data_IF_485204496282
#
_entry.id   IF_485204496282
#
_cell.length_a   1.000
_cell.length_b   1.000
_cell.length_c   1.000
_cell.angle_alpha   90.00
_cell.angle_beta   90.00
_cell.angle_gamma   90.00
#
_symmetry.space_group_name_H-M   'P 1'
#
loop_
_entity.id
_entity.type
_entity.pdbx_description
1 polymer ?
#
# COMPACT_ATOMS: atom_id res chain seq x y z
N UNK A 1 5.77 17.09 0.79
CA UNK A 1 6.28 15.75 1.00
C UNK A 1 5.62 14.75 0.06
N UNK A 2 6.24 13.58 -0.07
CA UNK A 2 5.70 12.54 -0.94
C UNK A 2 5.05 11.42 -0.13
N UNK A 3 4.42 10.48 -0.82
CA UNK A 3 3.76 9.35 -0.17
C UNK A 3 4.16 8.04 -0.81
N UNK A 4 3.56 6.95 -0.34
CA UNK A 4 3.87 5.63 -0.87
C UNK A 4 3.47 5.49 -2.32
N UNK A 5 3.23 4.25 -2.74
CA UNK A 5 2.84 3.98 -4.12
C UNK A 5 2.40 2.52 -4.29
N UNK A 6 1.87 2.20 -5.46
CA UNK A 6 1.42 0.84 -5.74
C UNK A 6 2.59 -0.09 -5.97
N UNK A 7 2.47 -1.33 -5.50
CA UNK A 7 3.53 -2.31 -5.66
C UNK A 7 4.80 -1.87 -4.95
N UNK A 8 4.66 -0.96 -4.00
CA UNK A 8 5.79 -0.44 -3.24
C UNK A 8 5.81 -1.02 -1.83
N UNK A 9 6.95 -1.56 -1.43
CA UNK A 9 7.10 -2.14 -0.10
C UNK A 9 6.62 -1.16 0.97
N UNK A 10 6.12 -1.71 2.08
CA UNK A 10 5.63 -0.89 3.17
C UNK A 10 5.65 -1.66 4.49
N UNK A 11 6.00 -0.98 5.57
CA UNK A 11 6.06 -1.60 6.89
C UNK A 11 4.70 -1.54 7.59
N UNK A 12 3.80 -0.74 7.04
CA UNK A 12 2.47 -0.59 7.60
C UNK A 12 1.51 0.02 6.58
N UNK A 13 0.26 0.20 6.99
CA UNK A 13 -0.76 0.77 6.11
C UNK A 13 -0.61 2.29 6.02
N UNK A 14 0.26 2.84 6.86
CA UNK A 14 0.50 4.28 6.87
C UNK A 14 1.31 4.71 5.66
N UNK A 15 2.11 3.79 5.14
CA UNK A 15 2.93 4.08 3.97
C UNK A 15 2.07 4.29 2.73
N UNK A 16 0.91 3.65 2.71
CA UNK A 16 -0.01 3.77 1.59
C UNK A 16 -0.47 5.22 1.41
N UNK A 17 -0.31 5.74 0.19
CA UNK A 17 -0.69 7.10 -0.11
C UNK A 17 -2.22 7.24 -0.17
N UNK A 18 -2.82 6.60 -1.18
CA UNK A 18 -4.26 6.64 -1.35
C UNK A 18 -4.74 5.48 -2.20
N UNK A 19 -5.85 4.86 -1.80
CA UNK A 19 -6.42 3.73 -2.52
C UNK A 19 -5.47 2.54 -2.49
N UNK A 20 -4.56 2.54 -1.53
CA UNK A 20 -3.59 1.46 -1.39
C UNK A 20 -3.69 0.81 0.00
N UNK A 21 -3.30 -0.46 0.09
CA UNK A 21 -3.33 -1.17 1.36
C UNK A 21 -2.14 -2.10 1.50
N UNK A 22 -1.44 -1.99 2.62
CA UNK A 22 -0.27 -2.82 2.88
C UNK A 22 -0.64 -4.29 2.92
N UNK A 23 -0.14 -5.05 1.93
CA UNK A 23 -0.43 -6.47 1.84
C UNK A 23 0.82 -7.29 2.16
N UNK A 24 0.78 -8.00 3.29
CA UNK A 24 1.90 -8.83 3.70
C UNK A 24 2.10 -10.01 2.76
N UNK A 25 1.10 -10.25 1.91
CA UNK A 25 1.17 -11.35 0.95
C UNK A 25 2.17 -11.05 -0.16
N UNK A 26 2.09 -9.84 -0.71
CA UNK A 26 2.98 -9.42 -1.78
C UNK A 26 4.18 -8.66 -1.23
N UNK A 27 4.16 -8.39 0.07
CA UNK A 27 5.24 -7.67 0.73
C UNK A 27 5.24 -6.20 0.30
N UNK A 28 4.09 -5.71 -0.11
CA UNK A 28 3.96 -4.32 -0.55
C UNK A 28 2.49 -3.91 -0.65
N UNK A 29 2.26 -2.61 -0.81
CA UNK A 29 0.90 -2.09 -0.90
C UNK A 29 0.25 -2.49 -2.23
N UNK A 30 -1.01 -2.90 -2.15
CA UNK A 30 -1.75 -3.33 -3.34
C UNK A 30 -3.03 -2.54 -3.50
N UNK A 31 -3.52 -2.43 -4.73
CA UNK A 31 -4.74 -1.70 -5.02
C UNK A 31 -5.90 -2.24 -4.20
N UNK A 32 -6.42 -1.42 -3.30
CA UNK A 32 -7.53 -1.82 -2.44
C UNK A 32 -8.70 -2.35 -3.27
N UNK A 33 -9.48 -3.24 -2.69
CA UNK A 33 -10.62 -3.83 -3.37
C UNK A 33 -11.90 -3.05 -3.08
N UNK A 34 -12.91 -3.23 -3.93
CA UNK A 34 -14.21 -2.55 -3.78
C UNK A 34 -15.00 -3.08 -2.59
N UNK A 35 -14.71 -4.31 -2.18
CA UNK A 35 -15.39 -4.92 -1.06
C UNK A 35 -14.42 -5.19 0.09
#
# INVERSE_FOLDING_TARGET
SECGKFMWKCKNSNDCCKDLVCSSRWKWCVLASPF
#
